data_IF_775452678990
#
_entry.id   IF_775452678990
#
_cell.length_a   1.000
_cell.length_b   1.000
_cell.length_c   1.000
_cell.angle_alpha   90.00
_cell.angle_beta   90.00
_cell.angle_gamma   90.00
#
_symmetry.space_group_name_H-M   'P 1'
#
loop_
_entity.id
_entity.type
_entity.pdbx_description
1 polymer ?
#
# COMPACT_ATOMS: atom_id res chain seq x y z
N UNK A 1 3.35 81.39 32.06
CA UNK A 1 3.69 79.79 31.32
C UNK A 1 2.66 78.97 31.07
N UNK A 2 2.15 78.52 29.77
CA UNK A 2 1.14 78.09 29.68
C UNK A 2 0.97 76.63 29.48
N UNK A 3 -0.29 75.75 29.99
CA UNK A 3 0.21 74.63 30.21
C UNK A 3 -1.03 73.85 28.91
N UNK A 4 -0.21 73.32 28.07
CA UNK A 4 -1.02 72.94 26.61
C UNK A 4 -1.72 71.54 27.06
N UNK A 5 -3.16 71.26 27.14
CA UNK A 5 -3.65 70.18 27.37
C UNK A 5 -3.63 69.08 26.64
N UNK A 6 -2.97 67.48 26.72
CA UNK A 6 -2.45 66.83 25.64
C UNK A 6 -3.98 65.84 26.10
N UNK A 7 -4.43 65.55 24.20
CA UNK A 7 -5.61 64.75 24.24
C UNK A 7 -5.34 63.65 24.47
N UNK A 8 -6.01 62.90 24.97
CA UNK A 8 -5.77 60.90 25.21
C UNK A 8 -6.43 60.48 23.97
N UNK A 9 -4.86 59.78 23.66
CA UNK A 9 -4.71 58.56 21.83
C UNK A 9 -5.93 57.93 22.20
N UNK A 10 -6.80 57.98 21.87
CA UNK A 10 -7.58 56.21 21.50
C UNK A 10 -6.98 55.42 20.94
N UNK A 11 -6.40 54.33 21.27
CA UNK A 11 -6.08 52.79 20.83
C UNK A 11 -6.88 52.36 20.03
N UNK A 12 -7.52 51.90 18.72
CA UNK A 12 -8.50 51.38 18.20
C UNK A 12 -7.47 49.81 18.21
N UNK A 13 -8.41 49.33 19.06
CA UNK A 13 -8.36 47.69 19.52
C UNK A 13 -8.93 47.55 18.04
N UNK A 14 -7.61 47.07 17.08
CA UNK A 14 -8.06 46.01 16.25
C UNK A 14 -8.82 44.53 16.68
N UNK A 15 -10.01 44.68 15.85
CA UNK A 15 -10.66 43.58 15.74
C UNK A 15 -9.70 42.20 15.63
N UNK A 16 -10.02 40.74 16.66
CA UNK A 16 -8.75 39.83 15.95
C UNK A 16 -9.98 39.35 14.61
N UNK A 17 -8.94 38.97 13.72
CA UNK A 17 -9.68 38.15 12.98
C UNK A 17 -10.51 36.76 12.61
N UNK A 18 -11.27 36.86 12.69
CA UNK A 18 -12.42 35.53 12.55
C UNK A 18 -11.92 34.09 12.41
N UNK A 19 -11.44 33.42 13.28
CA UNK A 19 -11.23 32.22 12.78
C UNK A 19 -11.95 31.52 11.91
N UNK A 20 -10.75 30.96 10.69
CA UNK A 20 -11.00 30.42 9.46
C UNK A 20 -11.71 28.93 10.05
N UNK A 21 -12.96 28.56 10.35
CA UNK A 21 -13.41 27.01 10.49
C UNK A 21 -12.70 26.28 9.20
N UNK A 22 -11.20 26.67 9.66
CA UNK A 22 -10.69 24.81 8.50
C UNK A 22 -11.52 23.71 8.52
N UNK A 23 -12.60 23.79 7.09
CA UNK A 23 -13.26 22.71 6.99
C UNK A 23 -12.30 21.35 6.60
N UNK A 24 -12.28 20.35 8.29
CA UNK A 24 -11.40 19.70 8.23
C UNK A 24 -12.00 18.29 6.85
N UNK A 25 -11.71 18.45 6.15
CA UNK A 25 -11.92 16.90 5.28
C UNK A 25 -11.86 16.15 6.13
N UNK A 26 -12.68 14.74 6.32
CA UNK A 26 -12.33 13.57 6.67
C UNK A 26 -11.19 13.08 6.51
N UNK A 27 -10.03 13.18 7.54
CA UNK A 27 -9.24 12.22 7.04
C UNK A 27 -8.89 10.80 6.53
N UNK A 28 -9.17 10.06 5.79
CA UNK A 28 -9.33 8.96 5.30
C UNK A 28 -8.24 7.93 5.93
N UNK A 29 -8.62 6.92 7.09
CA UNK A 29 -7.48 6.26 7.41
C UNK A 29 -6.34 5.72 6.38
N UNK A 30 -5.29 5.54 6.68
CA UNK A 30 -4.24 5.35 5.12
C UNK A 30 -4.32 3.93 5.35
N UNK A 31 -4.67 3.18 6.81
CA UNK A 31 -4.75 1.57 6.40
C UNK A 31 -6.11 1.12 6.50
N UNK A 32 -6.43 0.11 6.03
CA UNK A 32 -7.48 -0.53 5.62
C UNK A 32 -7.24 -1.88 5.70
N UNK A 33 -8.17 -3.11 6.06
CA UNK A 33 -8.26 -4.19 6.31
C UNK A 33 -9.22 -4.75 5.13
N UNK A 34 -8.76 -5.85 4.97
CA UNK A 34 -9.98 -6.65 3.74
C UNK A 34 -10.46 -7.68 4.35
N UNK A 35 -11.02 -8.30 4.48
CA UNK A 35 -11.87 -9.45 5.18
C UNK A 35 -12.27 -10.25 3.54
N UNK A 36 -11.89 -11.58 3.55
CA UNK A 36 -12.74 -12.87 2.82
C UNK A 36 -14.31 -12.07 2.87
N UNK A 37 -14.78 -12.08 1.84
CA UNK A 37 -16.69 -12.47 1.79
C UNK A 37 -16.68 -13.64 2.34
N UNK A 38 -17.84 -13.43 3.38
CA UNK A 38 -18.45 -14.48 4.20
C UNK A 38 -18.37 -15.88 3.60
N UNK A 39 -18.69 -15.95 2.10
CA UNK A 39 -19.32 -17.17 1.70
C UNK A 39 -18.14 -17.53 1.56
N UNK A 40 -16.73 -17.24 1.87
CA UNK A 40 -15.72 -18.10 1.47
C UNK A 40 -15.26 -19.43 2.92
N UNK A 41 -16.41 -20.21 3.31
CA UNK A 41 -16.51 -20.95 4.37
C UNK A 41 -15.92 -22.22 3.45
N UNK A 42 -15.89 -22.42 1.71
CA UNK A 42 -15.47 -23.59 1.16
C UNK A 42 -14.20 -23.23 0.50
N UNK A 43 -13.02 -22.25 0.98
CA UNK A 43 -12.04 -22.42 0.61
C UNK A 43 -11.45 -23.63 0.77
N UNK A 44 -11.29 -24.75 0.02
CA UNK A 44 -10.67 -25.70 0.13
C UNK A 44 -9.36 -26.10 0.78
N UNK A 45 -9.04 -26.43 2.22
CA UNK A 45 -7.73 -26.73 2.27
C UNK A 45 -6.69 -26.69 0.93
N UNK A 46 -6.25 -26.05 0.79
CA UNK A 46 -4.69 -26.72 0.00
C UNK A 46 -4.43 -27.85 0.73
N UNK A 47 -4.42 -28.69 0.02
CA UNK A 47 -3.65 -29.57 0.51
C UNK A 47 -2.17 -30.02 0.19
N UNK A 48 -1.34 -29.18 -1.15
CA UNK A 48 -0.18 -28.91 -0.62
C UNK A 48 0.29 -27.36 -1.45
N UNK A 49 1.65 -26.98 -1.14
CA UNK A 49 1.84 -25.74 -1.71
C UNK A 49 1.54 -25.90 -3.53
N UNK A 50 1.78 -27.62 -4.12
CA UNK A 50 1.50 -27.51 -5.45
C UNK A 50 -0.11 -26.82 -5.78
N UNK A 51 -0.62 -26.79 -4.87
CA UNK A 51 -2.22 -26.62 -5.50
C UNK A 51 -2.43 -25.28 -4.91
N UNK A 52 -1.73 -24.53 -4.18
CA UNK A 52 -1.73 -23.14 -3.65
C UNK A 52 -1.09 -22.59 -5.06
N UNK A 53 -0.05 -23.00 -5.62
CA UNK A 53 0.65 -22.40 -6.64
C UNK A 53 -0.31 -22.41 -8.23
N UNK A 54 -1.06 -23.08 -8.26
CA UNK A 54 -1.50 -23.35 -9.55
C UNK A 54 -2.64 -22.72 -9.00
N UNK A 55 -3.60 -22.11 -7.89
CA UNK A 55 -4.59 -21.59 -7.82
C UNK A 55 -4.09 -19.63 -7.85
N UNK A 56 -2.58 -19.68 -7.49
CA UNK A 56 -2.16 -18.51 -7.52
C UNK A 56 -2.00 -18.16 -9.43
N UNK A 57 -1.46 -19.07 -10.06
CA UNK A 57 -1.01 -19.14 -11.18
C UNK A 57 -2.60 -18.95 -12.12
N UNK A 58 -3.81 -19.54 -12.01
CA UNK A 58 -4.81 -19.03 -12.48
C UNK A 58 -5.15 -17.53 -11.96
N UNK A 59 -5.50 -16.97 -10.95
CA UNK A 59 -6.15 -16.08 -10.43
C UNK A 59 -4.98 -14.81 -10.95
N UNK A 60 -4.03 -15.04 -11.39
CA UNK A 60 -2.34 -13.85 -11.69
C UNK A 60 -3.24 -13.91 -13.38
N UNK A 61 -3.91 -14.79 -13.81
CA UNK A 61 -4.72 -14.46 -14.97
C UNK A 61 -5.54 -13.10 -15.04
N UNK A 62 -6.23 -13.55 -14.22
CA UNK A 62 -7.52 -12.15 -14.25
C UNK A 62 -6.72 -10.98 -13.19
N UNK A 63 -5.38 -10.59 -13.16
CA UNK A 63 -4.71 -9.90 -12.94
C UNK A 63 -3.77 -9.51 -14.17
N UNK A 64 -4.05 -9.93 -15.44
CA UNK A 64 -3.33 -9.89 -16.76
C UNK A 64 -2.00 -10.31 -17.24
N UNK A 65 -1.86 -11.39 -16.03
CA UNK A 65 -0.32 -11.44 -16.31
C UNK A 65 -0.44 -12.63 -17.72
N UNK A 66 1.01 -12.44 -18.37
CA UNK A 66 0.72 -13.33 -19.62
C UNK A 66 1.10 -15.01 -19.08
N UNK A 67 0.54 -16.13 -19.90
CA UNK A 67 0.59 -16.96 -19.37
C UNK A 67 1.74 -17.79 -19.09
N UNK A 68 2.39 -17.29 -19.85
CA UNK A 68 3.89 -17.91 -19.55
C UNK A 68 4.84 -17.86 -18.66
N UNK A 69 4.36 -16.42 -17.87
CA UNK A 69 4.97 -16.32 -16.94
C UNK A 69 3.79 -16.87 -15.75
N UNK A 70 2.92 -17.10 -15.59
CA UNK A 70 2.41 -17.06 -14.60
C UNK A 70 2.52 -18.15 -13.55
N UNK A 71 2.70 -19.54 -13.98
CA UNK A 71 3.32 -20.04 -12.74
C UNK A 71 4.90 -19.91 -12.00
N UNK A 72 5.89 -19.62 -13.14
CA UNK A 72 6.57 -18.99 -12.30
C UNK A 72 6.55 -18.09 -11.32
N UNK A 73 5.90 -17.03 -11.91
CA UNK A 73 5.55 -15.86 -10.78
C UNK A 73 4.95 -16.07 -9.47
N UNK A 74 4.09 -17.23 -9.89
CA UNK A 74 2.74 -17.79 -8.70
C UNK A 74 3.73 -18.52 -7.78
N UNK A 75 5.06 -19.34 -7.83
CA UNK A 75 5.77 -19.83 -7.47
C UNK A 75 6.99 -18.95 -6.77
N UNK A 76 6.94 -17.44 -7.69
CA UNK A 76 7.72 -17.20 -6.87
C UNK A 76 7.25 -16.17 -5.44
N UNK A 77 6.12 -15.77 -5.90
CA UNK A 77 5.09 -15.18 -5.03
C UNK A 77 5.25 -16.03 -3.87
N UNK A 78 4.73 -17.09 -3.98
CA UNK A 78 4.38 -18.53 -2.91
C UNK A 78 5.86 -18.42 -2.59
N UNK A 79 7.33 -18.45 -2.77
CA UNK A 79 8.80 -18.44 -2.08
C UNK A 79 8.96 -17.58 -1.05
N UNK A 80 8.51 -16.14 -2.04
CA UNK A 80 8.49 -15.10 -1.28
C UNK A 80 7.59 -14.61 0.07
N UNK A 81 6.42 -15.59 -0.05
CA UNK A 81 5.49 -15.54 1.34
C UNK A 81 5.65 -16.02 2.32
N UNK A 82 6.20 -17.37 2.14
CA UNK A 82 6.60 -18.24 2.98
C UNK A 82 8.33 -17.83 3.53
N UNK A 83 9.52 -17.18 2.52
CA UNK A 83 10.18 -16.99 3.48
C UNK A 83 9.73 -15.51 4.05
N UNK A 84 8.71 -14.71 4.35
CA UNK A 84 8.60 -13.51 4.18
C UNK A 84 9.01 -12.22 3.79
N UNK A 85 9.72 -12.62 2.78
CA UNK A 85 10.60 -11.83 1.76
C UNK A 85 9.68 -10.40 1.44
N UNK A 86 10.06 -9.37 1.53
CA UNK A 86 9.67 -7.90 1.45
C UNK A 86 9.48 -7.59 0.10
N UNK A 87 8.88 -7.87 -1.38
CA UNK A 87 8.69 -7.48 -2.56
C UNK A 87 8.29 -6.19 -2.89
N UNK A 88 8.28 -5.89 -4.04
CA UNK A 88 8.44 -4.07 -4.41
C UNK A 88 7.61 -4.47 -6.06
N UNK A 89 6.82 -4.58 -6.44
CA UNK A 89 5.48 -4.82 -7.74
C UNK A 89 5.96 -3.43 -7.83
N UNK A 90 6.58 -2.71 -9.54
CA UNK A 90 6.53 -1.39 -10.13
C UNK A 90 6.20 -1.38 -11.47
N UNK A 91 5.16 -0.98 -12.20
CA UNK A 91 4.54 -1.11 -13.14
C UNK A 91 3.07 -1.15 -13.10
N UNK A 92 2.51 -1.47 -14.41
CA UNK A 92 1.29 -1.81 -14.47
C UNK A 92 0.95 -3.21 -13.90
N UNK A 93 -0.58 -2.92 -13.60
CA UNK A 93 -1.24 -3.97 -12.37
C UNK A 93 -0.40 -4.22 -11.40
N UNK A 94 0.29 -3.68 -10.78
CA UNK A 94 1.11 -4.40 -9.72
C UNK A 94 0.36 -4.60 -8.39
N UNK A 95 -0.88 -3.98 -8.52
CA UNK A 95 -1.78 -4.29 -6.96
C UNK A 95 -2.73 -5.03 -7.58
N UNK A 96 -3.43 -5.31 -8.72
CA UNK A 96 -3.81 -6.36 -8.86
C UNK A 96 -3.31 -7.48 -8.75
N UNK A 97 -1.77 -7.79 -9.24
CA UNK A 97 -1.19 -8.67 -9.06
C UNK A 97 -0.91 -9.06 -7.47
N UNK A 98 -0.91 -8.57 -6.75
CA UNK A 98 -1.10 -8.98 -5.26
C UNK A 98 -2.56 -9.73 -4.76
N UNK A 99 -3.23 -8.51 -5.16
CA UNK A 99 -5.04 -8.77 -5.08
C UNK A 99 -5.03 -10.25 -5.68
N UNK A 100 -4.43 -10.82 -6.45
CA UNK A 100 -5.27 -12.08 -6.64
C UNK A 100 -4.46 -13.09 -6.14
N UNK A 101 -2.80 -13.04 -6.10
CA UNK A 101 -1.93 -13.54 -5.05
C UNK A 101 -2.61 -13.76 -3.84
N UNK A 102 -3.42 -12.68 -3.42
CA UNK A 102 -4.01 -12.53 -2.18
C UNK A 102 -5.33 -13.73 -1.96
N UNK A 103 -5.45 -13.89 -2.76
CA UNK A 103 -7.13 -14.60 -3.20
C UNK A 103 -6.79 -16.36 -2.91
N UNK A 104 -5.56 -16.19 -3.47
CA UNK A 104 -5.49 -17.97 -3.60
C UNK A 104 -4.30 -17.96 -2.20
N UNK A 105 -4.12 -17.51 -1.63
CA UNK A 105 -3.25 -17.77 -0.63
C UNK A 105 -4.02 -17.53 0.87
N UNK A 106 -4.87 -15.87 0.96
CA UNK A 106 -5.64 -15.58 2.35
C UNK A 106 -7.27 -15.57 1.43
N UNK A 107 -7.17 -16.14 0.93
CA UNK A 107 -8.97 -15.73 0.30
C UNK A 107 -9.16 -14.33 0.37
N UNK A 108 -8.36 -13.64 -0.29
CA UNK A 108 -8.56 -12.03 -0.14
C UNK A 108 -8.53 -11.37 0.99
N UNK A 109 -7.86 -12.06 2.07
CA UNK A 109 -7.31 -11.26 3.26
C UNK A 109 -6.40 -10.39 3.20
N UNK A 110 -6.28 -8.97 3.59
CA UNK A 110 -4.99 -8.49 3.50
C UNK A 110 -5.47 -7.06 4.22
N UNK A 111 -3.89 -6.99 4.37
CA UNK A 111 -4.29 -5.47 5.20
C UNK A 111 -3.42 -4.36 3.82
N UNK A 112 -3.98 -3.03 3.86
CA UNK A 112 -3.50 -2.03 2.39
C UNK A 112 -3.15 -0.96 3.41
N UNK A 113 -2.30 -0.38 3.32
CA UNK A 113 -1.55 0.83 3.43
C UNK A 113 -1.77 1.75 2.14
N UNK A 114 -2.95 2.81 2.15
CA UNK A 114 -2.32 3.67 0.88
C UNK A 114 -1.47 4.63 1.46
N UNK A 115 -0.62 5.37 0.70
CA UNK A 115 0.58 6.01 0.74
C UNK A 115 0.56 7.34 0.65
N UNK A 116 -0.59 7.65 -0.51
CA UNK A 116 -0.76 9.17 -0.95
C UNK A 116 -1.44 10.06 0.19
N UNK A 117 -1.52 9.76 1.23
CA UNK A 117 -1.39 10.81 1.96
C UNK A 117 -0.09 11.01 2.93
N UNK A 118 -0.54 12.34 3.73
CA UNK A 118 0.64 11.95 4.42
C UNK A 118 1.07 11.06 5.86
N UNK A 119 2.46 10.79 6.22
CA UNK A 119 2.60 10.03 7.09
C UNK A 119 2.06 10.37 7.99
N UNK A 120 1.38 9.18 8.72
CA UNK A 120 1.06 8.90 10.39
C UNK A 120 1.80 8.01 11.12
N UNK A 121 1.81 8.05 12.33
CA UNK A 121 2.55 7.11 13.55
C UNK A 121 1.89 6.03 13.51
N UNK A 122 0.53 6.75 13.83
CA UNK A 122 -0.70 5.41 14.19
C UNK A 122 -0.89 4.24 13.44
N UNK A 123 -0.48 4.62 12.18
CA UNK A 123 -0.74 3.30 11.35
C UNK A 123 0.13 2.25 10.94
N UNK A 124 1.19 2.34 11.76
CA UNK A 124 2.07 1.54 11.89
C UNK A 124 1.77 0.41 13.58
N UNK A 125 1.11 0.72 13.98
CA UNK A 125 0.39 0.52 15.32
C UNK A 125 -0.98 -0.79 14.87
N UNK A 126 -1.50 -0.02 13.80
CA UNK A 126 -2.71 -0.43 13.24
C UNK A 126 -2.22 -2.11 12.05
N UNK A 127 -1.43 -1.72 11.66
CA UNK A 127 -0.55 -2.87 10.57
C UNK A 127 -0.87 -4.51 11.48
N UNK A 128 -1.26 -5.40 10.98
CA UNK A 128 -1.25 -6.58 11.35
C UNK A 128 -2.00 -6.99 12.59
N UNK A 129 -3.50 -5.98 13.17
CA UNK A 129 -3.57 -6.40 14.30
C UNK A 129 -5.32 -7.03 14.31
N UNK A 130 -5.98 -7.11 12.77
CA UNK A 130 -7.01 -8.11 12.49
C UNK A 130 -6.10 -9.01 11.81
N UNK A 131 -5.15 -9.73 12.67
CA UNK A 131 -4.23 -10.67 11.95
C UNK A 131 -4.28 -11.13 10.20
N UNK A 132 -4.05 -9.95 9.57
CA UNK A 132 -3.08 -10.10 8.32
C UNK A 132 -1.98 -10.81 8.01
N UNK A 133 -1.72 -11.80 7.27
CA UNK A 133 -0.93 -12.40 7.25
C UNK A 133 0.18 -11.42 5.39
N UNK A 134 -0.95 -10.52 5.03
CA UNK A 134 -0.53 -10.22 4.01
C UNK A 134 -0.35 -8.63 3.94
N UNK A 135 0.45 -8.26 3.92
CA UNK A 135 0.21 -6.79 3.61
C UNK A 135 0.43 -5.97 2.44
N UNK A 136 -0.46 -5.25 1.76
CA UNK A 136 -0.08 -4.25 0.65
C UNK A 136 0.42 -3.10 1.03
N UNK A 137 1.61 -2.41 0.72
CA UNK A 137 1.77 -0.75 0.56
C UNK A 137 1.60 -0.57 -0.74
N UNK A 138 0.90 0.14 -0.78
CA UNK A 138 -0.10 0.39 -2.27
C UNK A 138 0.71 2.32 -2.24
N UNK A 139 1.47 2.28 -3.77
CA UNK A 139 1.79 3.51 -4.46
C UNK A 139 3.04 4.08 -3.29
N UNK A 140 3.92 3.23 -2.89
CA UNK A 140 5.10 3.42 -1.72
C UNK A 140 6.09 4.86 -2.02
N UNK A 141 6.07 5.09 -3.24
CA UNK A 141 6.96 6.19 -3.94
C UNK A 141 6.02 7.53 -3.52
N UNK A 142 5.35 7.65 -3.30
CA UNK A 142 3.80 8.63 -3.92
C UNK A 142 4.07 10.10 -2.49
N UNK A 143 4.48 9.90 -1.26
CA UNK A 143 4.39 10.33 -0.73
C UNK A 143 5.66 10.56 0.70
N UNK A 144 7.09 10.06 0.14
CA UNK A 144 7.92 9.63 1.40
C UNK A 144 7.66 9.18 2.44
N UNK A 145 6.99 8.17 2.35
CA UNK A 145 6.81 6.98 3.11
C UNK A 145 8.06 5.86 3.18
N UNK A 146 8.90 6.17 2.20
CA UNK A 146 10.35 5.46 1.98
C UNK A 146 11.12 5.64 3.05
N UNK A 147 11.23 6.49 3.70
CA UNK A 147 11.81 7.17 4.46
C UNK A 147 11.23 5.51 6.25
N UNK A 148 10.41 5.40 6.03
CA UNK A 148 9.65 4.59 7.40
C UNK A 148 9.73 2.97 6.85
N UNK A 149 10.08 2.92 6.02
CA UNK A 149 10.08 1.67 5.62
C UNK A 149 10.92 0.36 6.36
N UNK A 150 11.44 0.46 7.57
CA UNK A 150 11.76 -0.11 8.45
C UNK A 150 11.53 -0.06 9.60
N UNK A 151 10.30 1.08 9.80
CA UNK A 151 9.27 0.83 10.95
C UNK A 151 7.87 0.34 10.31
N UNK A 152 7.15 0.33 9.37
CA UNK A 152 6.20 -0.18 8.49
C UNK A 152 7.13 -1.69 8.65
N UNK A 153 8.37 -2.45 8.33
CA UNK A 153 8.99 -3.30 7.98
C UNK A 153 9.19 -4.53 9.15
N UNK A 154 9.08 -3.86 10.26
CA UNK A 154 9.17 -4.17 11.50
C UNK A 154 8.55 -5.16 12.46
N UNK A 155 7.26 -6.01 11.72
CA UNK A 155 6.60 -7.36 12.39
C UNK A 155 6.99 -7.92 11.02
N UNK A 156 7.86 -9.23 11.90
CA UNK A 156 8.61 -10.35 10.31
C UNK A 156 7.39 -11.18 10.28
N UNK A 157 6.18 -11.60 11.05
CA UNK A 157 5.57 -12.44 10.25
C UNK A 157 4.70 -12.20 9.08
N UNK A 158 4.73 -10.75 8.63
CA UNK A 158 3.72 -10.55 7.58
C UNK A 158 4.19 -10.04 6.80
N UNK A 159 3.79 -10.53 5.37
CA UNK A 159 4.32 -10.76 4.17
C UNK A 159 4.01 -9.25 3.29
N UNK A 160 4.72 -8.43 3.59
CA UNK A 160 4.50 -7.25 2.71
C UNK A 160 5.29 -7.17 1.17
N UNK A 161 3.64 -6.40 0.59
CA UNK A 161 4.29 -6.11 -1.23
C UNK A 161 3.60 -5.00 -1.21
N UNK A 162 4.75 -3.63 -1.76
CA UNK A 162 4.86 -2.82 -1.83
C UNK A 162 4.55 -2.54 -3.23
N UNK A 163 3.92 -1.41 -4.13
CA UNK A 163 3.20 -1.34 -5.25
C UNK A 163 3.70 -0.26 -6.05
N UNK A 164 3.96 0.28 -6.77
CA UNK A 164 3.63 1.50 -7.07
C UNK A 164 3.77 1.45 -8.81
N UNK A 165 2.63 2.43 -9.84
CA UNK A 165 2.15 2.18 -10.66
C UNK A 165 3.40 2.50 -12.23
N UNK A 166 4.31 3.63 -11.50
CA UNK A 166 5.10 3.82 -13.07
C UNK A 166 6.74 3.50 -12.58
N UNK A 167 7.32 2.40 -13.28
CA UNK A 167 8.56 1.97 -13.79
C UNK A 167 9.85 3.11 -13.27
N UNK A 168 9.58 4.18 -14.42
CA UNK A 168 10.77 5.24 -14.17
C UNK A 168 10.90 5.92 -12.96
N UNK A 169 9.97 6.05 -11.89
CA UNK A 169 9.81 6.44 -10.76
C UNK A 169 10.94 5.59 -10.22
N UNK A 170 10.79 4.71 -10.06
CA UNK A 170 12.00 3.84 -9.56
C UNK A 170 13.79 4.21 -9.18
N UNK A 171 13.90 4.86 -10.68
CA UNK A 171 15.04 5.42 -11.04
C UNK A 171 16.03 5.93 -10.48
N UNK A 172 15.35 7.20 -10.07
CA UNK A 172 15.77 8.28 -9.28
C UNK A 172 16.08 7.97 -7.43
N UNK A 173 15.05 6.64 -7.35
CA UNK A 173 14.89 6.48 -5.98
C UNK A 173 16.43 5.71 -5.34
N UNK A 174 16.45 5.88 -4.09
CA UNK A 174 18.06 5.54 -3.18
C UNK A 174 18.36 4.14 -3.87
N UNK A 175 19.54 3.36 -4.22
CA UNK A 175 19.60 2.19 -3.85
C UNK A 175 19.38 1.24 -2.65
N UNK A 176 19.40 1.97 -1.18
CA UNK A 176 19.02 1.49 -0.30
C UNK A 176 17.63 1.00 -0.42
N UNK A 177 16.69 1.60 -0.95
CA UNK A 177 15.35 0.43 -1.25
C UNK A 177 15.68 -0.66 -1.24
N UNK A 178 16.50 -1.27 -2.39
CA UNK A 178 16.63 -2.69 -2.74
C UNK A 178 17.33 -3.63 -1.62
N UNK A 179 18.04 -2.79 -0.54
CA UNK A 179 17.98 -3.46 0.80
C UNK A 179 17.07 -3.94 1.69
N UNK A 180 15.88 -3.41 1.22
CA UNK A 180 14.64 -3.80 2.12
C UNK A 180 13.82 -4.60 1.20
N UNK A 181 13.66 -4.63 0.18
CA UNK A 181 12.64 -4.93 -0.59
C UNK A 181 12.80 -5.34 -2.18
N UNK A 182 12.71 -6.69 -2.56
CA UNK A 182 13.02 -6.78 -3.97
C UNK A 182 12.15 -6.69 -4.68
N UNK A 183 12.52 -5.18 -6.15
CA UNK A 183 11.98 -4.91 -6.79
C UNK A 183 11.70 -6.28 -8.26
N UNK A 184 10.40 -6.06 -8.55
CA UNK A 184 10.39 -6.64 -9.61
C UNK A 184 8.91 -5.78 -10.82
N UNK A 185 9.58 -5.28 -12.05
CA UNK A 185 8.70 -5.02 -12.96
C UNK A 185 8.04 -5.77 -13.51
N UNK A 186 6.75 -5.04 -13.47
CA UNK A 186 5.22 -5.97 -13.86
C UNK A 186 5.55 -5.57 -15.47
N UNK A 187 5.97 -4.32 -15.94
CA UNK A 187 5.65 -4.37 -17.44
C UNK A 187 6.25 -5.82 -18.19
N UNK A 188 6.99 -6.73 -17.72
CA UNK A 188 7.96 -7.86 -18.31
C UNK A 188 6.76 -9.01 -18.48
N UNK A 189 6.04 -8.58 -17.84
CA UNK A 189 5.23 -10.56 -17.36
C UNK A 189 3.88 -9.94 -17.72
N UNK A 190 3.22 -8.78 -17.53
CA UNK A 190 1.74 -8.51 -17.84
C UNK A 190 1.43 -8.37 -19.59
N UNK A 191 0.56 -8.72 -19.96
CA UNK A 191 -0.10 -8.07 -21.43
C UNK A 191 -0.65 -6.64 -21.06
N UNK A 192 0.22 -6.12 -22.82
CA UNK A 192 -0.10 -4.64 -22.77
C UNK A 192 -1.52 -4.49 -22.93
N UNK A 193 -2.71 -5.56 -23.31
CA UNK A 193 -3.99 -5.47 -23.32
C UNK A 193 -5.02 -5.85 -22.25
N UNK A 194 -4.06 -6.32 -21.33
CA UNK A 194 -4.83 -6.70 -20.01
C UNK A 194 -5.45 -5.38 -19.00
N UNK A 195 -6.47 -5.24 -19.02
CA UNK A 195 -7.09 -5.04 -17.87
C UNK A 195 -7.44 -4.84 -16.81
N UNK A 196 -6.97 -4.95 -15.69
CA UNK A 196 -6.89 -6.20 -14.42
C UNK A 196 -8.28 -5.98 -14.00
N UNK A 197 -8.83 -7.02 -13.77
CA UNK A 197 -10.16 -7.25 -13.14
C UNK A 197 -10.71 -6.25 -11.57
N UNK A 198 -9.43 -6.28 -11.01
CA UNK A 198 -9.15 -5.66 -10.06
C UNK A 198 -8.80 -3.83 -10.03
N UNK A 199 -8.77 -3.82 -11.15
CA UNK A 199 -8.60 -2.02 -11.14
C UNK A 199 -10.26 -1.43 -11.15
N UNK A 200 -10.70 -1.54 -10.04
CA UNK A 200 -12.14 -0.27 -10.08
C UNK A 200 -12.14 0.21 -8.79
#
# INVERSE_FOLDING_TARGET
MAFVGGQPIQVAVAEAPAAVEVSSKPVIAPYHTFSAFDDLNDLEAHHSWADVINTAAFELKEAGVAEKYRSGLAAFLCAAYIEKQPIFLVGPNAIDIVQAFSAAVTGHKYGMLCCEGGYCNQVITEIGTDGEDIVIINNLLASGWMNRLPEILSQKDIFYVATHPYAEDIQVEPKSLYGFMLPLFTEFFVDEKATGKYSG
#
